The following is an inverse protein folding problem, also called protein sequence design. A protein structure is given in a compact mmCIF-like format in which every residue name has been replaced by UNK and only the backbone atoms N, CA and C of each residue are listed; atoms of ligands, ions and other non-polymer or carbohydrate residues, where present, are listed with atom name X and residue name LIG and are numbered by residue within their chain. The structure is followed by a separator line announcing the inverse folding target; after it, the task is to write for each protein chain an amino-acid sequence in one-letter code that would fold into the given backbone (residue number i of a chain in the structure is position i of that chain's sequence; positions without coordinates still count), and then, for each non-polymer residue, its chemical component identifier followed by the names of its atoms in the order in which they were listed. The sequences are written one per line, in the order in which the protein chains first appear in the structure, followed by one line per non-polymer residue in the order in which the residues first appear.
data_IF_512161097804
#
_entry.id   IF_512161097804
#
_cell.length_a   1.000
_cell.length_b   1.000
_cell.length_c   1.000
_cell.angle_alpha   90.00
_cell.angle_beta   90.00
_cell.angle_gamma   90.00
#
_symmetry.space_group_name_H-M   'P 1'
#
loop_
_entity.id
_entity.type
_entity.pdbx_description
1 polymer ?
#
# COMPACT_ATOMS: atom_id res chain seq x y z
N UNK A 1 59.99 -10.02 -24.08
CA UNK A 1 58.71 -10.45 -24.10
C UNK A 1 57.21 -9.57 -24.34
N UNK A 2 56.53 -10.09 -24.99
CA UNK A 2 55.40 -8.99 -25.01
C UNK A 2 53.83 -9.88 -25.07
N UNK A 3 53.70 -9.33 -24.10
CA UNK A 3 52.14 -9.50 -23.32
C UNK A 3 50.93 -8.58 -24.20
N UNK A 4 50.71 -10.34 -24.81
CA UNK A 4 48.94 -9.85 -26.03
C UNK A 4 47.96 -9.29 -24.84
N UNK A 5 47.65 -8.77 -24.21
CA UNK A 5 46.34 -8.38 -24.07
C UNK A 5 45.51 -8.74 -25.02
N UNK A 6 44.61 -9.71 -24.96
CA UNK A 6 43.28 -10.00 -26.13
C UNK A 6 42.07 -9.48 -25.19
N UNK A 7 42.21 -8.28 -25.91
CA UNK A 7 40.25 -7.75 -25.83
C UNK A 7 39.33 -8.57 -26.13
N UNK A 8 39.02 -8.59 -25.13
CA UNK A 8 37.49 -9.68 -25.26
C UNK A 8 36.02 -8.51 -25.97
N UNK A 9 35.95 -8.85 -26.73
CA UNK A 9 34.67 -8.19 -27.90
C UNK A 9 33.86 -7.95 -26.80
N UNK A 10 33.43 -6.51 -26.47
CA UNK A 10 32.59 -5.98 -25.41
C UNK A 10 30.85 -6.70 -25.84
N UNK A 11 30.49 -7.55 -27.35
CA UNK A 11 29.74 -7.71 -27.74
C UNK A 11 29.37 -9.40 -27.23
N UNK A 12 30.07 -10.15 -27.21
CA UNK A 12 30.42 -11.18 -26.69
C UNK A 12 29.53 -10.96 -24.65
N UNK A 13 30.03 -10.18 -23.95
CA UNK A 13 29.13 -10.01 -22.78
C UNK A 13 27.54 -9.73 -22.81
N UNK A 14 27.61 -8.66 -23.66
CA UNK A 14 26.14 -8.60 -24.10
C UNK A 14 25.39 -8.82 -24.66
N UNK A 15 25.67 -10.13 -25.72
CA UNK A 15 24.77 -11.43 -26.18
C UNK A 15 24.23 -12.21 -24.75
N UNK A 16 25.74 -12.34 -24.01
CA UNK A 16 25.70 -13.57 -23.00
C UNK A 16 24.51 -13.34 -21.61
N UNK A 17 24.31 -11.71 -21.46
CA UNK A 17 23.70 -10.82 -20.49
C UNK A 17 21.98 -11.22 -20.82
N UNK A 18 21.74 -10.82 -22.46
CA UNK A 18 20.73 -11.04 -22.91
C UNK A 18 19.88 -12.41 -22.84
N UNK A 19 20.85 -13.48 -23.09
CA UNK A 19 20.42 -14.48 -23.20
C UNK A 19 19.73 -15.39 -21.68
N UNK A 20 20.84 -14.59 -21.15
CA UNK A 20 20.40 -14.85 -19.03
C UNK A 20 19.61 -14.58 -18.48
N UNK A 21 19.20 -12.92 -19.40
CA UNK A 21 17.41 -12.34 -18.89
C UNK A 21 16.52 -12.75 -19.55
N UNK A 22 16.94 -13.11 -20.68
CA UNK A 22 15.76 -13.57 -21.66
C UNK A 22 15.67 -15.12 -21.44
N UNK A 23 16.34 -15.88 -21.07
CA UNK A 23 16.18 -17.43 -20.17
C UNK A 23 15.65 -17.13 -19.20
N UNK A 24 15.67 -15.99 -18.04
CA UNK A 24 15.40 -15.76 -16.64
C UNK A 24 14.12 -15.64 -16.81
N UNK A 25 13.73 -14.59 -17.41
CA UNK A 25 11.92 -14.67 -17.98
C UNK A 25 11.25 -15.33 -18.65
N UNK A 26 11.77 -15.95 -19.38
CA UNK A 26 10.86 -17.24 -19.73
C UNK A 26 10.65 -18.69 -18.88
N UNK A 27 11.26 -18.77 -17.73
CA UNK A 27 11.68 -19.86 -16.77
C UNK A 27 10.12 -19.47 -15.87
N UNK A 28 10.40 -17.99 -15.51
CA UNK A 28 9.02 -17.24 -14.58
C UNK A 28 7.93 -17.01 -14.95
N UNK A 29 7.50 -17.42 -16.78
CA UNK A 29 6.28 -17.40 -16.89
C UNK A 29 5.89 -18.55 -17.11
N UNK A 30 7.20 -19.73 -17.05
CA UNK A 30 6.57 -20.59 -17.15
C UNK A 30 6.06 -21.65 -15.96
N UNK A 31 6.47 -21.23 -14.45
CA UNK A 31 5.85 -21.31 -13.01
C UNK A 31 4.77 -20.44 -12.96
N UNK A 32 4.01 -19.08 -13.06
CA UNK A 32 3.38 -18.76 -13.38
C UNK A 32 1.53 -19.21 -13.44
N UNK A 33 1.95 -20.08 -15.11
CA UNK A 33 1.09 -21.22 -15.51
C UNK A 33 1.08 -22.36 -14.97
N UNK A 34 1.77 -22.98 -13.91
CA UNK A 34 1.47 -23.81 -12.67
C UNK A 34 0.12 -23.73 -11.83
N UNK A 35 0.47 -22.22 -11.62
CA UNK A 35 -0.49 -22.09 -10.63
C UNK A 35 -2.35 -21.75 -10.86
N UNK A 36 -2.47 -22.93 -11.46
CA UNK A 36 -4.47 -22.95 -12.25
C UNK A 36 -5.45 -23.33 -10.84
N UNK A 37 -6.55 -22.80 -10.75
CA UNK A 37 -7.08 -22.54 -9.75
C UNK A 37 -7.63 -24.13 -9.41
N UNK A 38 -7.31 -24.50 -8.33
CA UNK A 38 -8.23 -25.62 -7.12
C UNK A 38 -9.52 -24.91 -7.10
N UNK A 39 -10.43 -25.47 -7.46
CA UNK A 39 -11.89 -25.32 -7.54
C UNK A 39 -11.57 -26.72 -7.45
N UNK A 40 -12.34 -27.39 -6.32
CA UNK A 40 -12.46 -28.55 -6.17
C UNK A 40 -13.80 -28.19 -5.30
N UNK A 41 -14.65 -29.67 -5.83
CA UNK A 41 -16.02 -29.55 -5.32
C UNK A 41 -17.36 -29.07 -6.56
N UNK A 42 -17.88 -30.38 -7.43
CA UNK A 42 -18.01 -31.98 -7.19
C UNK A 42 -19.36 -31.78 -6.65
N UNK A 43 -20.31 -32.03 -7.71
CA UNK A 43 -21.39 -32.00 -7.64
C UNK A 43 -21.98 -33.47 -7.22
N UNK A 44 -22.62 -33.82 -6.01
CA UNK A 44 -23.57 -35.13 -6.55
C UNK A 44 -25.03 -34.60 -6.22
N UNK A 45 -25.68 -35.41 -7.22
CA UNK A 45 -27.37 -34.66 -6.83
C UNK A 45 -28.00 -35.92 -5.72
N UNK A 46 -29.17 -35.68 -5.36
CA UNK A 46 -30.27 -36.36 -5.41
C UNK A 46 -30.59 -36.55 -3.44
N UNK A 47 -31.21 -35.80 -2.53
CA UNK A 47 -32.44 -35.86 -1.88
C UNK A 47 -32.14 -37.39 -0.37
N UNK A 48 -32.91 -36.67 0.46
CA UNK A 48 -34.14 -36.12 0.70
C UNK A 48 -34.29 -35.20 2.32
N UNK A 49 -35.24 -34.34 2.29
CA UNK A 49 -36.07 -33.72 3.34
C UNK A 49 -36.57 -34.84 4.22
N UNK A 50 -35.96 -34.14 5.63
CA UNK A 50 -37.47 -33.88 6.65
C UNK A 50 -37.15 -32.54 7.35
N UNK A 51 -37.98 -32.12 7.57
CA UNK A 51 -39.01 -31.54 9.01
C UNK A 51 -38.38 -30.10 9.41
N UNK A 52 -39.30 -28.93 9.06
CA UNK A 52 -39.51 -28.08 10.20
C UNK A 52 -39.26 -28.11 11.56
N UNK A 53 -38.09 -26.66 11.72
CA UNK A 53 -37.57 -26.80 13.15
C UNK A 53 -38.13 -24.93 12.93
N UNK A 54 -39.20 -24.66 13.48
CA UNK A 54 -39.46 -23.52 14.02
C UNK A 54 -38.18 -22.44 14.06
N UNK A 55 -38.24 -21.16 13.87
CA UNK A 55 -36.93 -20.88 14.64
C UNK A 55 -37.29 -20.18 16.31
N UNK A 56 -36.48 -20.71 17.32
CA UNK A 56 -37.15 -19.78 18.61
C UNK A 56 -36.54 -18.30 18.46
N UNK A 57 -37.39 -17.45 19.17
CA UNK A 57 -36.65 -15.87 18.63
C UNK A 57 -35.69 -16.07 20.03
N UNK A 58 -34.36 -15.35 19.52
CA UNK A 58 -33.65 -15.40 21.03
C UNK A 58 -32.14 -15.13 20.51
N UNK A 59 -31.52 -15.53 19.33
CA UNK A 59 -30.43 -15.20 18.33
C UNK A 59 -30.21 -13.89 18.51
N UNK A 60 -29.62 -13.23 19.43
CA UNK A 60 -29.20 -12.01 19.03
C UNK A 60 -27.99 -12.14 18.62
N UNK A 61 -27.89 -11.41 17.31
CA UNK A 61 -26.66 -11.83 16.42
C UNK A 61 -25.23 -10.88 16.74
N UNK A 62 -24.75 -11.38 17.75
CA UNK A 62 -22.75 -10.85 17.69
C UNK A 62 -22.76 -10.50 16.41
N UNK A 63 -23.32 -9.72 15.83
CA UNK A 63 -22.60 -10.02 14.02
C UNK A 63 -21.19 -9.08 14.77
N UNK A 64 -20.33 -9.92 13.97
CA UNK A 64 -18.98 -10.01 14.29
C UNK A 64 -18.53 -8.58 13.41
N UNK A 65 -18.43 -7.26 13.67
CA UNK A 65 -18.31 -6.52 13.13
C UNK A 65 -16.94 -6.23 12.12
N UNK A 66 -16.70 -6.62 10.99
CA UNK A 66 -15.21 -6.46 10.97
C UNK A 66 -14.81 -4.95 10.34
N UNK A 67 -13.70 -5.31 10.67
CA UNK A 67 -12.95 -3.76 10.13
C UNK A 67 -13.14 -3.13 8.89
N UNK A 68 -13.52 -1.72 8.86
CA UNK A 68 -13.04 -1.24 7.19
C UNK A 68 -12.62 -1.76 6.45
N UNK A 69 -12.48 -1.61 5.08
CA UNK A 69 -11.60 -2.18 4.61
C UNK A 69 -10.67 -0.88 3.97
N UNK A 70 -9.92 -0.66 3.37
CA UNK A 70 -8.87 0.43 3.21
C UNK A 70 -9.46 1.29 2.49
N UNK A 71 -10.08 1.13 1.28
CA UNK A 71 -11.28 1.50 0.49
C UNK A 71 -12.76 2.10 1.31
N UNK A 72 -13.00 1.46 2.37
CA UNK A 72 -14.34 2.22 3.29
C UNK A 72 -13.33 3.47 3.95
N UNK A 73 -12.38 3.05 4.45
CA UNK A 73 -11.26 3.78 5.42
C UNK A 73 -10.92 5.16 4.34
N UNK A 74 -10.83 5.19 2.96
CA UNK A 74 -10.69 6.19 2.51
C UNK A 74 -11.83 7.16 2.08
N UNK A 75 -12.77 6.37 1.68
CA UNK A 75 -14.13 6.46 1.20
C UNK A 75 -14.66 7.72 2.31
N UNK A 76 -14.68 7.35 3.97
CA UNK A 76 -14.44 7.90 4.79
C UNK A 76 -13.81 9.32 5.12
N UNK A 77 -12.68 9.61 3.89
CA UNK A 77 -12.21 10.72 4.23
C UNK A 77 -12.82 12.05 3.60
N UNK A 78 -13.34 12.75 4.63
CA UNK A 78 -14.09 13.96 3.99
C UNK A 78 -13.57 14.28 2.27
N UNK A 79 -14.46 14.53 1.41
CA UNK A 79 -13.83 15.37 0.18
C UNK A 79 -12.74 16.55 0.82
N UNK A 80 -11.46 16.68 0.60
CA UNK A 80 -11.32 17.51 1.19
C UNK A 80 -10.44 18.84 0.34
N UNK A 81 -11.21 19.89 -0.06
CA UNK A 81 -10.87 20.91 -1.54
C UNK A 81 -9.62 21.32 -1.28
N UNK A 82 -9.04 20.83 -0.29
CA UNK A 82 -7.66 20.87 -0.29
C UNK A 82 -6.81 20.32 -1.21
N UNK A 83 -7.11 19.32 -1.52
CA UNK A 83 -6.64 18.23 -2.97
C UNK A 83 -6.91 18.60 -3.97
N UNK A 84 -7.58 19.86 -4.26
CA UNK A 84 -8.03 20.00 -5.70
C UNK A 84 -8.62 18.65 -6.25
N UNK A 85 -7.94 18.01 -7.72
CA UNK A 85 -8.40 16.94 -8.25
C UNK A 85 -8.37 15.69 -7.80
N UNK A 86 -7.07 15.71 -7.04
CA UNK A 86 -6.32 14.46 -6.50
C UNK A 86 -7.66 13.65 -5.79
N UNK A 87 -7.56 12.42 -5.18
CA UNK A 87 -8.29 11.50 -4.99
C UNK A 87 -7.54 10.57 -4.58
N UNK A 88 -7.93 10.64 -3.02
CA UNK A 88 -7.10 8.80 -1.42
C UNK A 88 -8.28 8.21 -2.07
N UNK A 89 -7.45 6.88 -3.13
CA UNK A 89 -8.62 5.88 -2.91
C UNK A 89 -8.28 4.50 -2.27
N UNK A 90 -7.15 4.45 -1.62
CA UNK A 90 -7.05 3.70 -0.89
C UNK A 90 -5.93 4.65 0.73
N UNK A 91 -6.63 4.05 2.09
CA UNK A 91 -5.80 4.16 3.29
C UNK A 91 -5.78 2.95 4.28
N UNK A 92 -4.46 2.91 4.35
CA UNK A 92 -4.11 2.26 5.53
C UNK A 92 -2.69 1.59 6.09
N UNK A 93 -2.71 1.51 7.31
CA UNK A 93 -1.41 0.99 7.71
C UNK A 93 -1.33 -0.31 7.35
N UNK A 94 -0.01 -0.35 7.97
CA UNK A 94 0.88 -2.01 7.26
C UNK A 94 0.24 -3.23 8.22
N UNK A 95 0.32 -2.72 9.11
CA UNK A 95 0.15 -3.47 10.41
C UNK A 95 -0.90 -3.36 11.08
N UNK A 96 -1.37 -1.99 11.44
CA UNK A 96 -2.57 -1.99 12.18
C UNK A 96 -4.05 -1.69 11.69
N UNK A 97 -5.07 -1.55 11.97
CA UNK A 97 -6.25 -1.38 11.49
C UNK A 97 -6.27 0.24 11.55
N UNK A 98 -6.60 0.91 11.08
CA UNK A 98 -6.79 2.52 11.10
C UNK A 98 -8.25 2.90 11.71
N UNK A 99 -9.11 1.57 11.72
CA UNK A 99 -10.18 1.80 12.48
C UNK A 99 -10.40 0.26 12.69
N UNK A 100 -10.56 0.26 14.13
CA UNK A 100 -10.81 0.55 15.35
C UNK A 100 -9.54 1.92 15.98
N UNK A 101 -8.20 1.74 15.13
CA UNK A 101 -6.99 1.89 15.66
C UNK A 101 -6.25 0.79 16.47
N UNK A 102 -4.66 1.50 17.24
CA UNK A 102 -4.05 0.60 18.10
C UNK A 102 -4.82 0.73 19.57
N UNK A 103 -4.57 -0.50 20.33
CA UNK A 103 -4.67 -0.85 21.54
C UNK A 103 -4.86 0.76 22.43
N UNK A 104 -3.40 1.20 22.17
CA UNK A 104 -2.89 2.54 23.39
C UNK A 104 -2.69 3.35 21.55
N UNK A 105 -3.31 4.37 22.15
CA UNK A 105 -3.55 5.39 21.46
C UNK A 105 -1.45 6.48 21.45
N UNK A 106 -0.84 6.36 22.95
CA UNK A 106 -0.28 6.80 23.12
C UNK A 106 1.16 5.66 22.59
N UNK A 107 1.20 4.71 21.76
CA UNK A 107 1.89 3.75 21.70
C UNK A 107 1.69 3.49 20.14
N UNK A 108 1.96 3.74 18.95
CA UNK A 108 1.85 3.86 17.43
C UNK A 108 3.23 4.41 16.89
N UNK A 109 3.54 3.13 15.99
CA UNK A 109 4.44 3.39 15.00
C UNK A 109 4.35 2.20 14.48
N UNK A 110 3.49 2.92 13.00
CA UNK A 110 3.50 1.89 11.23
C UNK A 110 3.69 2.67 10.72
N UNK A 111 3.62 2.18 9.11
CA UNK A 111 3.90 2.38 7.72
C UNK A 111 2.37 2.17 7.29
N UNK A 112 2.15 3.88 6.89
CA UNK A 112 0.48 4.67 6.04
C UNK A 112 0.93 4.31 4.52
N UNK A 113 0.33 3.39 3.92
CA UNK A 113 0.27 3.86 2.76
C UNK A 113 -1.13 4.09 2.04
N UNK A 114 -0.72 4.89 1.00
CA UNK A 114 -2.05 5.70 0.49
C UNK A 114 -2.08 5.27 -0.98
N UNK A 115 -3.27 4.94 -2.06
CA UNK A 115 -2.94 5.27 -3.37
C UNK A 115 -3.58 6.80 -3.90
N UNK A 116 -3.15 7.18 -4.11
CA UNK A 116 -3.22 8.74 -5.01
C UNK A 116 -3.88 8.18 -6.54
N UNK A 117 -5.01 9.00 -6.87
CA UNK A 117 -5.15 9.11 -8.06
C UNK A 117 -5.72 10.44 -8.64
N UNK A 118 -5.25 10.93 -9.87
CA UNK A 118 -5.54 12.21 -10.51
C UNK A 118 -6.40 11.50 -11.86
N UNK A 119 -8.05 12.15 -11.34
CA UNK A 119 -8.80 12.38 -12.58
C UNK A 119 -9.04 12.27 -13.67
N UNK A 120 -8.15 13.83 -14.01
CA UNK A 120 -7.53 14.59 -15.27
C UNK A 120 -6.53 13.60 -15.91
N UNK A 121 -5.22 12.99 -15.54
CA UNK A 121 -4.43 12.17 -16.39
C UNK A 121 -4.90 11.42 -16.19
N UNK A 122 -5.98 9.98 -15.38
CA UNK A 122 -6.03 8.84 -15.17
C UNK A 122 -4.98 8.29 -14.47
N UNK A 123 -3.75 9.22 -14.19
CA UNK A 123 -2.80 8.52 -13.19
C UNK A 123 -3.17 7.83 -12.09
N UNK A 124 -2.69 6.66 -11.32
CA UNK A 124 -2.29 6.60 -10.28
C UNK A 124 -0.96 6.13 -9.34
N UNK A 125 -0.79 6.53 -8.12
CA UNK A 125 0.82 6.37 -7.74
C UNK A 125 0.10 5.90 -6.20
N UNK A 126 1.21 5.18 -5.82
CA UNK A 126 1.55 4.90 -4.08
C UNK A 126 2.47 6.68 -3.58
N UNK A 127 1.68 6.17 -2.78
CA UNK A 127 2.78 7.23 -1.32
C UNK A 127 2.72 6.59 -0.18
N UNK A 128 3.77 6.47 0.53
CA UNK A 128 3.74 6.33 2.03
C UNK A 128 4.35 6.67 2.62
N UNK A 129 4.00 6.86 4.05
CA UNK A 129 4.45 7.75 5.08
C UNK A 129 4.49 6.77 6.64
N UNK A 130 5.33 6.80 7.51
CA UNK A 130 5.98 6.68 8.44
C UNK A 130 5.34 7.15 9.76
N UNK A 131 4.07 6.85 10.57
CA UNK A 131 3.48 7.37 11.24
C UNK A 131 3.38 6.93 12.95
N UNK A 132 4.20 7.60 13.69
CA UNK A 132 4.38 7.31 14.67
C UNK A 132 3.79 8.33 15.89
N UNK A 133 4.33 7.78 17.17
CA UNK A 133 4.56 8.55 18.49
C UNK A 133 5.62 8.35 19.03
N UNK A 134 5.64 9.92 19.58
CA UNK A 134 7.04 9.36 20.31
C UNK A 134 7.14 8.18 21.28
N UNK A 135 6.73 7.76 21.86
CA UNK A 135 6.14 6.28 22.39
C UNK A 135 6.74 5.46 21.70
N UNK A 136 5.90 5.79 20.56
CA UNK A 136 5.88 4.43 19.73
C UNK A 136 6.86 4.11 19.30
N UNK A 137 7.63 4.93 18.47
CA UNK A 137 9.21 5.34 18.01
C UNK A 137 10.41 4.42 18.84
N UNK A 138 9.84 4.65 20.33
CA UNK A 138 11.46 4.04 21.42
C UNK A 138 11.02 3.19 21.52
N UNK A 139 9.78 2.50 21.44
CA UNK A 139 9.30 1.15 21.46
C UNK A 139 9.94 0.23 20.44
N UNK A 140 9.57 0.84 19.32
CA UNK A 140 10.12 0.07 17.88
C UNK A 140 11.20 -0.30 17.97
N UNK A 141 12.04 1.15 18.63
CA UNK A 141 13.62 1.34 18.24
C UNK A 141 14.56 0.08 19.29
N UNK A 142 14.07 0.31 20.75
CA UNK A 142 14.03 -0.92 21.70
C UNK A 142 13.90 -2.32 21.16
N UNK A 143 12.53 -2.69 20.64
CA UNK A 143 12.32 -4.11 20.30
C UNK A 143 13.06 -4.77 19.20
N UNK A 144 13.26 -3.74 18.34
CA UNK A 144 14.36 -4.14 16.96
C UNK A 144 15.39 -3.85 17.38
N UNK A 145 16.03 -3.53 18.74
CA UNK A 145 17.87 -3.08 18.86
C UNK A 145 18.21 -1.78 17.72
N UNK A 146 17.55 -1.44 17.49
CA UNK A 146 18.12 -0.33 16.16
C UNK A 146 18.70 1.29 16.87
N UNK A 147 19.65 1.70 16.63
CA UNK A 147 20.22 3.00 17.16
C UNK A 147 19.52 4.12 16.46
N UNK A 148 19.17 3.86 15.33
CA UNK A 148 18.60 4.68 14.37
C UNK A 148 17.47 4.56 13.50
N UNK A 149 16.59 4.86 13.51
CA UNK A 149 15.44 5.11 12.13
C UNK A 149 15.25 5.57 10.88
N UNK A 150 15.54 5.12 9.53
CA UNK A 150 15.96 6.06 8.24
C UNK A 150 14.75 5.51 7.78
N UNK A 151 13.78 7.09 7.47
CA UNK A 151 11.97 6.92 7.10
C UNK A 151 12.52 8.30 6.26
N UNK A 152 11.86 8.04 4.98
CA UNK A 152 11.82 8.80 3.89
C UNK A 152 10.88 9.89 4.19
N UNK A 153 9.91 10.02 4.84
CA UNK A 153 9.03 10.84 5.83
C UNK A 153 8.32 10.66 6.82
N UNK A 154 8.39 11.30 7.47
CA UNK A 154 8.19 10.46 8.94
C UNK A 154 7.24 11.71 9.73
N UNK A 155 5.93 10.79 9.95
CA UNK A 155 4.81 12.17 10.57
C UNK A 155 4.65 11.93 12.16
N UNK A 156 5.39 12.67 13.31
CA UNK A 156 5.46 12.35 14.53
C UNK A 156 4.13 12.93 15.06
N UNK A 157 3.24 12.12 15.99
CA UNK A 157 1.82 12.95 16.23
C UNK A 157 2.18 12.27 18.32
N UNK A 158 1.77 13.43 19.32
CA UNK A 158 1.39 13.24 20.53
C UNK A 158 0.72 12.25 20.89
N UNK A 159 -0.05 11.82 20.17
CA UNK A 159 -1.18 10.58 20.10
C UNK A 159 -1.53 9.92 19.03
N UNK A 160 -1.86 8.89 18.81
CA UNK A 160 -2.95 8.13 17.31
C UNK A 160 -3.93 9.16 17.74
N UNK A 161 -4.19 9.81 16.62
CA UNK A 161 -5.23 10.36 16.31
C UNK A 161 -5.69 10.32 14.53
N UNK A 162 -6.65 9.23 14.20
CA UNK A 162 -6.58 9.08 12.78
C UNK A 162 -6.78 10.41 11.78
N UNK A 163 -8.03 11.29 12.80
CA UNK A 163 -8.65 12.56 11.98
C UNK A 163 -7.29 13.81 11.69
N UNK A 164 -6.48 13.33 12.69
CA UNK A 164 -5.25 14.78 12.82
C UNK A 164 -4.10 13.65 11.88
N UNK A 165 -3.66 12.90 11.77
CA UNK A 165 -3.28 12.23 10.93
C UNK A 165 -3.64 12.23 9.49
N UNK A 166 -5.07 12.20 9.08
CA UNK A 166 -5.73 12.67 7.72
C UNK A 166 -5.09 13.64 7.32
N UNK A 167 -5.67 14.77 8.48
CA UNK A 167 -5.51 16.49 7.99
C UNK A 167 -3.88 16.70 7.41
N UNK A 168 -2.91 16.21 8.01
CA UNK A 168 -1.73 15.96 8.60
C UNK A 168 -1.31 15.26 6.61
N UNK A 169 -1.57 14.30 6.02
CA UNK A 169 -1.52 13.65 5.03
C UNK A 169 -1.54 14.30 4.21
N UNK A 170 -2.79 14.77 4.10
CA UNK A 170 -3.38 16.02 3.17
C UNK A 170 -2.85 17.18 2.73
N UNK A 171 -2.27 17.74 3.85
CA UNK A 171 -1.42 18.65 3.81
C UNK A 171 -0.33 18.35 3.22
N UNK A 172 0.25 17.22 3.33
CA UNK A 172 1.94 17.09 2.95
C UNK A 172 1.45 16.66 1.44
N UNK A 173 0.82 15.99 1.26
CA UNK A 173 0.60 15.64 -0.45
C UNK A 173 0.26 17.14 -1.00
N UNK A 174 -0.67 17.74 -0.47
CA UNK A 174 -0.65 18.97 -1.23
C UNK A 174 0.83 19.64 -1.19
N UNK A 175 1.74 20.23 -0.01
CA UNK A 175 3.20 20.87 0.03
C UNK A 175 3.78 19.82 -1.45
N UNK A 176 3.88 18.38 -1.74
CA UNK A 176 5.02 18.02 -2.52
C UNK A 176 3.89 18.11 -3.90
N UNK A 177 2.79 18.25 -4.23
CA UNK A 177 2.14 17.94 -5.18
C UNK A 177 1.55 19.73 -5.88
N UNK A 178 2.14 20.49 -5.25
CA UNK A 178 1.72 22.48 -5.27
C UNK A 178 3.56 22.33 -6.30
N UNK A 179 4.24 21.61 -6.54
CA UNK A 179 5.63 21.66 -7.02
C UNK A 179 5.14 21.01 -8.66
N UNK A 180 4.11 20.35 -8.87
CA UNK A 180 3.81 20.00 -10.17
C UNK A 180 3.10 21.48 -10.69
N UNK A 181 2.09 22.23 -10.31
CA UNK A 181 1.68 23.86 -10.57
C UNK A 181 2.42 24.54 -10.75
N UNK A 182 3.70 24.58 -10.58
CA UNK A 182 4.91 25.57 -11.21
C UNK A 182 5.63 24.99 -12.69
N UNK A 183 5.58 23.84 -13.26
CA UNK A 183 5.93 23.80 -14.27
C UNK A 183 4.64 23.99 -15.76
N UNK A 184 4.05 24.31 -16.00
CA UNK A 184 2.84 24.74 -16.83
C UNK A 184 3.01 26.00 -17.07
N UNK A 185 2.76 26.78 -16.10
CA UNK A 185 2.93 28.53 -16.01
C UNK A 185 4.57 28.62 -16.18
N UNK A 186 5.69 27.53 -16.24
CA UNK A 186 6.83 28.36 -16.81
C UNK A 186 7.33 28.04 -18.29
N UNK A 187 6.65 27.34 -18.66
CA UNK A 187 6.30 26.60 -20.82
C UNK A 187 5.66 27.70 -21.01
N UNK A 188 4.29 28.18 -20.33
CA UNK A 188 3.74 29.71 -21.41
C UNK A 188 4.09 30.94 -21.20
N UNK A 189 4.89 31.20 -20.44
CA UNK A 189 5.44 32.33 -19.88
C UNK A 189 6.94 32.98 -21.05
N UNK A 190 7.08 31.41 -21.44
CA UNK A 190 8.42 31.36 -22.58
C UNK A 190 8.29 31.24 -23.86
N UNK A 191 6.58 31.48 -24.43
CA UNK A 191 6.30 31.18 -25.86
C UNK A 191 5.73 32.36 -26.39
#
# INVERSE_FOLDING_TARGET
MLLATLAVPMDGLKFLLLVLVGGGLLALGRWSSRLGPTISGGVPGNMPTPDTAEPLPGAESNAKVWPPSAEEVAASLPFDPALGNLRIRKFYFKKADAIPGPDDPEVFADELNIELYDPESGHAWWQSYFVATPQGLGKLLREKSWRYLHAPEILVFPRYNLEEIRRAVVSRIRAENEFFKGKEQAEEESL
#
